data_IF_874942363216
#
_entry.id   IF_874942363216
#
_cell.length_a   1.000
_cell.length_b   1.000
_cell.length_c   1.000
_cell.angle_alpha   90.00
_cell.angle_beta   90.00
_cell.angle_gamma   90.00
#
_symmetry.space_group_name_H-M   'P 1'
#
loop_
_entity.id
_entity.type
_entity.pdbx_description
1 polymer ?
#
# COMPACT_ATOMS: atom_id res chain seq x y z
N UNK A 1 -38.93 -4.62 35.39
CA UNK A 1 -38.96 -4.37 33.97
C UNK A 1 -37.61 -3.92 33.29
N UNK A 2 -37.28 -2.96 33.26
CA UNK A 2 -35.74 -2.41 32.59
C UNK A 2 -35.26 -3.04 32.74
N UNK A 3 -34.89 -4.23 33.08
CA UNK A 3 -33.58 -5.12 33.14
C UNK A 3 -33.61 -6.48 31.64
N UNK A 4 -34.30 -6.69 31.48
CA UNK A 4 -34.83 -7.46 30.67
C UNK A 4 -34.26 -6.30 29.18
N UNK A 5 -34.28 -5.18 28.70
CA UNK A 5 -33.71 -4.00 27.73
C UNK A 5 -32.56 -3.89 28.01
N UNK A 6 -31.60 -3.69 29.24
CA UNK A 6 -30.33 -3.86 29.46
C UNK A 6 -29.74 -5.40 29.15
N UNK A 7 -30.40 -6.32 29.13
CA UNK A 7 -29.54 -7.51 28.72
C UNK A 7 -29.39 -7.64 27.28
N UNK A 8 -30.61 -7.17 26.67
CA UNK A 8 -30.96 -7.25 25.27
C UNK A 8 -29.52 -6.01 24.56
N UNK A 9 -30.10 -4.87 25.20
CA UNK A 9 -28.49 -3.80 24.61
C UNK A 9 -27.33 -4.44 24.36
N UNK A 10 -27.17 -5.01 25.91
CA UNK A 10 -25.72 -5.18 26.08
C UNK A 10 -25.25 -6.70 25.14
N UNK A 11 -26.51 -7.79 24.54
CA UNK A 11 -25.85 -8.61 23.72
C UNK A 11 -25.71 -7.89 22.36
N UNK A 12 -26.16 -7.13 22.13
CA UNK A 12 -26.48 -6.22 20.78
C UNK A 12 -24.70 -5.52 21.10
N UNK A 13 -24.77 -4.95 21.72
CA UNK A 13 -23.22 -3.95 21.90
C UNK A 13 -21.75 -5.58 21.93
N UNK A 14 -22.11 -6.38 23.30
CA UNK A 14 -21.17 -7.49 22.84
C UNK A 14 -20.73 -8.17 21.20
N UNK A 15 -21.97 -8.39 20.73
CA UNK A 15 -21.90 -8.91 19.09
C UNK A 15 -21.35 -8.25 18.40
N UNK A 16 -21.72 -6.75 18.57
CA UNK A 16 -21.16 -6.26 17.08
C UNK A 16 -19.46 -5.58 17.87
N UNK A 17 -19.85 -5.43 19.21
CA UNK A 17 -17.55 -5.97 19.58
C UNK A 17 -17.07 -6.49 18.89
N UNK A 18 -17.46 -8.18 19.25
CA UNK A 18 -16.71 -9.14 18.83
C UNK A 18 -16.67 -9.24 17.64
N UNK A 19 -17.45 -9.03 16.70
CA UNK A 19 -17.57 -9.22 15.26
C UNK A 19 -16.12 -8.29 14.83
N UNK A 20 -16.32 -6.92 15.68
CA UNK A 20 -15.41 -5.75 14.85
C UNK A 20 -13.67 -6.30 15.29
N UNK A 21 -13.75 -6.88 17.07
CA UNK A 21 -12.18 -7.44 16.60
C UNK A 21 -12.27 -8.48 15.97
N UNK A 22 -12.76 -9.06 15.25
CA UNK A 22 -12.75 -10.73 14.52
C UNK A 22 -12.01 -10.40 13.25
N UNK A 23 -13.08 -8.79 12.92
CA UNK A 23 -12.04 -8.00 11.15
C UNK A 23 -10.89 -7.59 11.66
N UNK A 24 -11.18 -6.64 12.55
CA UNK A 24 -9.50 -6.11 13.24
C UNK A 24 -8.19 -7.26 12.97
N UNK A 25 -8.89 -8.33 13.90
CA UNK A 25 -7.66 -9.52 14.50
C UNK A 25 -7.26 -10.08 12.22
N UNK A 26 -8.63 -10.64 11.74
CA UNK A 26 -8.61 -11.11 10.76
C UNK A 26 -7.67 -9.97 9.39
N UNK A 27 -7.77 -9.10 9.89
CA UNK A 27 -7.37 -8.19 8.51
C UNK A 27 -6.04 -8.11 8.79
N UNK A 28 -5.13 -7.91 10.03
CA UNK A 28 -4.25 -8.02 10.91
C UNK A 28 -3.29 -9.38 10.50
N UNK A 29 -4.17 -10.59 10.59
CA UNK A 29 -3.62 -11.86 10.37
C UNK A 29 -3.21 -12.02 9.10
N UNK A 30 -4.13 -11.84 8.38
CA UNK A 30 -3.73 -11.96 6.62
C UNK A 30 -2.67 -11.30 6.18
N UNK A 31 -2.02 -10.17 6.61
CA UNK A 31 -0.91 -9.41 7.03
C UNK A 31 0.46 -10.15 6.61
N UNK A 32 0.22 -10.81 8.43
CA UNK A 32 1.61 -11.22 8.65
C UNK A 32 1.96 -13.07 8.04
N UNK A 33 0.68 -13.17 7.18
CA UNK A 33 0.64 -14.91 6.64
C UNK A 33 1.04 -14.66 5.28
N UNK A 34 0.09 -13.29 4.53
CA UNK A 34 0.29 -12.73 3.00
C UNK A 34 2.02 -12.97 2.34
N UNK A 35 2.31 -12.58 3.22
CA UNK A 35 4.43 -12.50 2.24
C UNK A 35 4.76 -13.58 2.55
N UNK A 36 4.51 -15.23 2.81
CA UNK A 36 4.83 -16.29 2.89
C UNK A 36 4.05 -17.27 2.75
N UNK A 37 3.52 -17.44 1.34
CA UNK A 37 2.87 -18.98 0.63
C UNK A 37 2.89 -18.51 -0.65
N UNK A 38 3.67 -19.16 -1.45
CA UNK A 38 3.81 -19.35 -3.22
C UNK A 38 2.68 -19.79 -3.98
N UNK A 39 2.08 -19.61 -4.67
CA UNK A 39 1.29 -20.31 -5.93
C UNK A 39 -0.26 -20.52 -5.44
N UNK A 40 -1.29 -19.34 -6.04
CA UNK A 40 -2.38 -19.84 -7.01
C UNK A 40 -3.26 -19.09 -5.42
N UNK A 41 -3.06 -17.97 -5.18
CA UNK A 41 -4.54 -17.82 -4.21
C UNK A 41 -4.80 -16.66 -5.69
N UNK A 42 -5.93 -16.54 -6.07
CA UNK A 42 -6.82 -15.98 -6.70
C UNK A 42 -7.60 -14.55 -5.49
N UNK A 43 -6.60 -14.06 -5.61
CA UNK A 43 -7.56 -12.52 -5.52
C UNK A 43 -8.69 -12.11 -6.47
N UNK A 44 -9.78 -12.41 -6.13
CA UNK A 44 -11.40 -12.26 -6.62
C UNK A 44 -11.07 -10.66 -5.94
N UNK A 45 -11.08 -9.70 -7.14
CA UNK A 45 -11.74 -8.67 -7.09
C UNK A 45 -12.89 -8.96 -7.59
N UNK A 46 -13.63 -8.67 -6.63
CA UNK A 46 -14.96 -9.35 -6.55
C UNK A 46 -15.66 -7.28 -7.45
N UNK A 47 -15.93 -7.99 -8.47
CA UNK A 47 -16.52 -7.17 -8.87
C UNK A 47 -17.98 -6.89 -8.48
N UNK A 48 -18.23 -6.01 -7.77
CA UNK A 48 -19.38 -5.56 -7.37
C UNK A 48 -20.01 -4.48 -8.22
N UNK A 49 -19.97 -4.86 -9.70
CA UNK A 49 -21.24 -4.34 -10.01
C UNK A 49 -22.68 -4.55 -9.52
N UNK A 50 -22.79 -3.42 -8.49
CA UNK A 50 -24.60 -3.30 -8.40
C UNK A 50 -24.63 -1.77 -7.73
N UNK A 51 -25.81 -1.31 -8.28
CA UNK A 51 -26.19 0.08 -7.59
C UNK A 51 -25.43 1.32 -7.64
N UNK A 52 -25.75 2.16 -8.66
CA UNK A 52 -26.09 3.27 -8.93
C UNK A 52 -27.39 3.60 -7.58
N UNK A 53 -27.14 4.28 -6.66
CA UNK A 53 -27.78 4.99 -5.97
C UNK A 53 -27.12 6.13 -5.16
N UNK A 54 -26.83 7.49 -5.36
CA UNK A 54 -26.94 8.87 -4.47
C UNK A 54 -25.86 9.34 -3.60
N UNK A 55 -25.45 10.78 -4.48
CA UNK A 55 -25.38 11.68 -3.65
C UNK A 55 -23.25 11.93 -3.91
N UNK A 56 -23.31 12.98 -4.71
CA UNK A 56 -22.38 14.02 -4.82
C UNK A 56 -21.21 13.84 -4.20
N UNK A 57 -20.18 13.29 -4.87
CA UNK A 57 -18.59 13.78 -4.66
C UNK A 57 -17.60 13.62 -6.27
N UNK A 58 -17.12 14.71 -6.50
CA UNK A 58 -15.66 15.23 -7.25
C UNK A 58 -15.24 13.98 -7.94
N UNK A 59 -15.32 14.99 -9.12
CA UNK A 59 -14.83 14.29 -10.29
C UNK A 59 -13.26 13.73 -10.33
N UNK A 60 -13.09 12.29 -10.12
CA UNK A 60 -11.67 11.47 -9.90
C UNK A 60 -11.87 11.63 -11.40
N UNK A 61 -10.46 12.58 -11.58
CA UNK A 61 -9.76 12.52 -13.33
C UNK A 61 -9.15 10.77 -12.39
N UNK A 62 -9.63 9.68 -13.69
CA UNK A 62 -9.00 8.63 -13.82
C UNK A 62 -7.57 8.76 -14.29
N UNK A 63 -7.15 9.45 -13.25
CA UNK A 63 -5.65 9.60 -13.38
C UNK A 63 -4.91 8.26 -13.17
N UNK A 64 -4.56 7.87 -15.06
CA UNK A 64 -4.51 6.12 -14.81
C UNK A 64 -2.77 6.08 -14.93
N UNK A 65 -2.27 5.85 -13.25
CA UNK A 65 -1.02 5.36 -12.73
C UNK A 65 -0.72 4.94 -13.96
N UNK A 66 -0.21 5.11 -14.45
CA UNK A 66 0.87 3.84 -15.29
C UNK A 66 2.12 3.52 -14.33
N UNK A 67 1.96 2.47 -13.82
CA UNK A 67 2.51 1.91 -13.00
C UNK A 67 4.14 2.14 -13.31
N UNK A 68 4.82 2.57 -11.93
CA UNK A 68 6.41 2.41 -12.03
C UNK A 68 6.86 1.50 -12.68
N UNK A 69 7.84 1.34 -13.84
CA UNK A 69 8.35 -0.05 -14.19
C UNK A 69 8.82 -1.30 -12.96
N UNK A 70 9.35 -0.39 -11.79
CA UNK A 70 10.26 -1.20 -11.15
C UNK A 70 9.40 -2.30 -10.29
N UNK A 71 7.67 -1.48 -10.73
CA UNK A 71 6.82 -2.48 -9.77
C UNK A 71 6.31 -3.79 -10.80
N UNK A 72 7.07 -4.25 -11.64
CA UNK A 72 6.55 -5.23 -12.80
C UNK A 72 7.70 -6.35 -13.11
N UNK A 73 7.55 -7.65 -13.03
CA UNK A 73 8.05 -8.33 -13.48
C UNK A 73 8.84 -8.34 -14.82
N UNK A 74 9.49 -9.45 -15.24
CA UNK A 74 10.16 -9.53 -16.57
C UNK A 74 8.72 -10.30 -17.85
N UNK A 75 7.49 -10.58 -16.65
CA UNK A 75 6.14 -10.61 -17.60
C UNK A 75 5.24 -9.77 -17.46
N UNK A 76 5.66 -8.51 -16.91
CA UNK A 76 5.15 -7.69 -17.24
C UNK A 76 3.66 -7.31 -16.09
N UNK A 77 3.92 -8.33 -14.89
CA UNK A 77 2.91 -8.35 -14.02
C UNK A 77 3.25 -7.72 -12.34
N UNK A 78 2.31 -6.62 -12.26
CA UNK A 78 2.40 -6.08 -10.80
C UNK A 78 3.70 -6.89 -9.88
N UNK A 79 4.53 -6.47 -9.28
CA UNK A 79 5.17 -7.23 -7.83
C UNK A 79 4.95 -5.62 -7.44
N UNK A 80 4.56 -6.27 -5.80
CA UNK A 80 4.22 -5.44 -4.56
C UNK A 80 5.86 -4.99 -3.91
N UNK A 81 6.74 -5.54 -4.49
CA UNK A 81 8.13 -4.85 -3.95
C UNK A 81 9.38 -4.39 -5.19
N UNK A 82 9.46 -3.58 -5.29
CA UNK A 82 10.82 -3.39 -6.47
C UNK A 82 11.33 -4.52 -6.28
N UNK A 83 12.24 -4.89 -7.73
CA UNK A 83 13.29 -5.89 -7.78
C UNK A 83 14.54 -5.79 -7.03
N UNK A 84 15.20 -5.61 -5.74
CA UNK A 84 16.20 -5.39 -5.43
C UNK A 84 17.35 -6.13 -6.10
N UNK A 85 18.10 -5.33 -6.90
CA UNK A 85 19.26 -6.09 -7.74
C UNK A 85 20.67 -5.49 -6.86
N UNK A 86 20.86 -6.02 -5.77
CA UNK A 86 22.34 -6.36 -5.17
C UNK A 86 23.71 -6.31 -5.66
N UNK A 87 23.93 -5.12 -5.88
CA UNK A 87 25.67 -5.44 -6.51
C UNK A 87 26.76 -5.11 -5.18
N UNK A 88 27.92 -5.89 -5.59
CA UNK A 88 29.20 -5.73 -4.50
C UNK A 88 29.87 -4.85 -5.48
N UNK A 89 29.52 -3.47 -4.51
CA UNK A 89 30.22 -1.98 -4.36
C UNK A 89 31.13 -2.26 -3.68
N UNK A 90 32.16 -1.18 -3.79
CA UNK A 90 33.68 -0.96 -2.65
C UNK A 90 32.82 0.98 -2.27
N UNK A 91 32.91 0.84 -0.73
CA UNK A 91 32.26 1.84 0.29
C UNK A 91 32.36 3.42 -0.65
N UNK A 92 33.42 3.50 -1.19
CA UNK A 92 34.21 4.69 -2.13
C UNK A 92 33.58 5.06 -3.40
N UNK A 93 33.15 3.75 -4.06
CA UNK A 93 32.69 3.86 -5.47
C UNK A 93 31.04 4.52 -5.19
N UNK A 94 30.62 4.12 -4.15
CA UNK A 94 29.12 3.86 -3.50
C UNK A 94 29.11 5.09 -3.08
N UNK A 95 29.80 6.21 -2.72
CA UNK A 95 29.67 7.37 -1.83
C UNK A 95 29.70 7.93 -3.38
N UNK A 96 30.92 7.82 -4.39
CA UNK A 96 30.79 8.45 -5.66
C UNK A 96 29.33 8.63 -6.47
N UNK A 97 28.56 7.51 -6.52
CA UNK A 97 27.35 7.14 -7.14
C UNK A 97 26.46 7.88 -5.94
N UNK A 98 26.04 8.11 -4.77
CA UNK A 98 25.72 8.82 -4.32
C UNK A 98 25.53 10.50 -4.89
N UNK A 99 26.94 10.80 -4.52
CA UNK A 99 27.07 12.38 -5.30
C UNK A 99 27.07 12.89 -6.44
N UNK A 100 26.97 11.91 -7.26
CA UNK A 100 26.75 12.26 -8.66
C UNK A 100 24.98 12.10 -9.04
N UNK A 101 24.33 11.23 -8.04
CA UNK A 101 22.81 11.05 -8.03
C UNK A 101 22.02 12.15 -7.42
N UNK A 102 22.60 13.07 -6.41
CA UNK A 102 22.83 14.16 -5.94
C UNK A 102 22.62 15.32 -6.45
N UNK A 103 23.91 15.07 -7.40
CA UNK A 103 24.33 16.37 -8.17
C UNK A 103 23.26 16.63 -10.07
N UNK A 104 22.70 15.44 -9.70
CA UNK A 104 22.67 15.06 -11.26
C UNK A 104 20.43 15.15 -10.85
N UNK A 105 19.97 15.77 -9.32
CA UNK A 105 18.98 15.72 -9.33
C UNK A 105 17.89 16.52 -9.74
N UNK A 106 16.92 16.46 -10.64
CA UNK A 106 15.94 17.78 -10.92
C UNK A 106 15.71 19.01 -9.47
N UNK A 107 16.54 19.54 -9.26
CA UNK A 107 16.30 20.74 -8.26
C UNK A 107 17.45 20.84 -7.63
N UNK A 108 18.56 20.42 -7.69
CA UNK A 108 19.86 20.42 -7.37
C UNK A 108 20.37 22.11 -7.50
N UNK A 109 20.46 23.11 -7.04
CA UNK A 109 20.87 24.39 -7.11
C UNK A 109 22.14 24.37 -6.87
N UNK A 110 23.18 24.39 -7.55
CA UNK A 110 24.57 24.60 -7.50
C UNK A 110 24.74 25.75 -6.60
N UNK A 111 24.74 25.60 -5.50
CA UNK A 111 24.87 27.04 -4.53
C UNK A 111 26.49 27.52 -4.59
N UNK A 112 27.34 27.67 -5.72
CA UNK A 112 28.25 27.96 -5.91
C UNK A 112 28.89 28.51 -6.93
N UNK A 113 28.05 29.69 -7.44
CA UNK A 113 28.04 30.32 -8.84
C UNK A 113 28.61 32.10 -8.04
N UNK A 114 28.93 32.09 -7.65
CA UNK A 114 29.61 33.63 -7.07
C UNK A 114 30.45 33.58 -5.70
N UNK A 115 32.33 33.11 -6.30
CA UNK A 115 33.09 33.64 -5.77
C UNK A 115 34.34 33.95 -6.67
N UNK A 116 34.25 34.53 -7.79
CA UNK A 116 35.72 34.87 -8.53
C UNK A 116 35.33 36.47 -9.00
#
# INVERSE_FOLDING_TARGET
MLHLLYILAFTILAVIAVANLIRNLIMFSFDRDGSRSGVGGNYSTRNSQLSNQGGYGYLSSNRRVAPHPELLDSAGKFIKEPLLVMRSINVEDARQQLDALYESSPGHKSENSEEA
#
